data_IF_306929945820
#
_entry.id   IF_306929945820
#
_cell.length_a   1.000
_cell.length_b   1.000
_cell.length_c   1.000
_cell.angle_alpha   90.00
_cell.angle_beta   90.00
_cell.angle_gamma   90.00
#
_symmetry.space_group_name_H-M   'P 1'
#
loop_
_entity.id
_entity.type
_entity.pdbx_description
1 polymer ?
#
# COMPACT_ATOMS: atom_id res chain seq x y z
N UNK A 1 -20.00 21.62 12.13
CA UNK A 1 -19.82 20.54 13.58
C UNK A 1 -18.67 19.29 12.57
N UNK A 2 -17.77 18.30 13.22
CA UNK A 2 -16.99 17.82 12.71
C UNK A 2 -17.40 16.66 13.55
N UNK A 3 -17.34 15.08 12.46
CA UNK A 3 -17.75 13.97 13.26
C UNK A 3 -16.15 13.71 14.07
N UNK A 4 -16.52 13.11 15.33
CA UNK A 4 -15.41 12.32 16.14
C UNK A 4 -15.43 11.40 16.45
N UNK A 5 -14.46 10.42 16.85
CA UNK A 5 -14.74 9.04 17.52
C UNK A 5 -14.16 9.39 18.42
N UNK A 6 -14.74 9.09 20.05
CA UNK A 6 -14.11 8.74 21.02
C UNK A 6 -14.42 7.66 21.65
N UNK A 7 -13.51 7.74 22.93
CA UNK A 7 -13.80 5.84 23.78
C UNK A 7 -15.02 6.48 24.93
N UNK A 8 -15.72 6.12 24.94
CA UNK A 8 -16.86 5.84 26.28
C UNK A 8 -17.05 4.95 27.13
N UNK A 9 -17.12 4.95 28.06
CA UNK A 9 -17.64 3.30 28.41
C UNK A 9 -16.87 1.86 27.98
N UNK A 10 -16.06 2.16 27.63
CA UNK A 10 -14.75 0.95 27.22
C UNK A 10 -15.44 0.60 25.53
N UNK A 11 -16.08 1.44 24.91
CA UNK A 11 -16.53 1.75 23.62
C UNK A 11 -16.40 2.63 22.64
N UNK A 12 -16.22 2.23 21.50
CA UNK A 12 -16.35 3.55 20.39
C UNK A 12 -17.83 4.12 19.88
N UNK A 13 -17.34 5.12 20.16
CA UNK A 13 -18.77 6.04 19.75
C UNK A 13 -18.31 7.88 18.73
N UNK A 14 -19.34 7.48 17.85
CA UNK A 14 -19.45 8.85 17.09
C UNK A 14 -20.16 9.78 18.04
N UNK A 15 -19.42 11.08 17.87
CA UNK A 15 -20.12 12.33 18.27
C UNK A 15 -19.93 13.23 17.19
N UNK A 16 -21.06 14.43 17.43
CA UNK A 16 -20.65 15.32 16.90
C UNK A 16 -19.97 17.26 17.34
N UNK A 17 -19.16 17.38 17.35
CA UNK A 17 -18.60 18.39 18.24
C UNK A 17 -17.91 20.18 17.01
N UNK A 18 -18.07 21.07 17.76
CA UNK A 18 -17.45 21.88 16.73
C UNK A 18 -16.10 22.26 17.58
N UNK A 19 -15.77 21.43 18.70
CA UNK A 19 -14.40 21.64 19.51
C UNK A 19 -14.16 19.78 19.46
N UNK A 20 -12.70 19.72 19.12
CA UNK A 20 -11.86 18.28 19.59
C UNK A 20 -12.44 18.19 20.98
N UNK A 21 -12.82 16.50 21.27
CA UNK A 21 -12.98 16.42 22.58
C UNK A 21 -11.65 15.87 22.97
N UNK A 22 -11.24 15.95 24.35
CA UNK A 22 -10.19 15.45 24.98
C UNK A 22 -10.14 13.61 24.74
N UNK A 23 -10.94 12.84 24.47
CA UNK A 23 -11.17 11.73 24.79
C UNK A 23 -11.28 11.37 23.12
N UNK A 24 -10.72 11.87 22.28
CA UNK A 24 -11.04 11.09 21.01
C UNK A 24 -9.65 10.69 20.34
N UNK A 25 -10.14 9.64 19.45
CA UNK A 25 -9.52 8.66 18.94
C UNK A 25 -9.44 8.67 17.35
N UNK A 26 -10.28 8.87 16.75
CA UNK A 26 -9.93 9.27 15.37
C UNK A 26 -11.03 10.25 15.05
N UNK A 27 -10.68 11.07 14.18
CA UNK A 27 -11.49 12.11 13.45
C UNK A 27 -11.59 11.83 11.77
N UNK A 28 -12.88 12.31 11.05
CA UNK A 28 -13.60 12.03 9.54
C UNK A 28 -12.37 12.86 9.37
N UNK A 29 -11.32 11.76 8.43
CA UNK A 29 -10.22 12.97 7.34
C UNK A 29 -11.13 13.89 6.58
N UNK A 30 -10.04 14.89 6.48
CA UNK A 30 -10.59 16.13 5.30
C UNK A 30 -9.03 16.62 5.03
N UNK A 31 -9.30 16.18 4.35
CA UNK A 31 -7.66 16.03 2.92
C UNK A 31 -6.47 16.33 3.60
N UNK A 32 -6.33 16.16 5.17
CA UNK A 32 -5.30 16.27 6.28
C UNK A 32 -4.56 14.59 6.61
N UNK A 33 -3.60 15.01 6.71
CA UNK A 33 -2.91 13.49 7.36
C UNK A 33 -2.47 13.63 8.93
N UNK A 34 -2.88 14.87 9.35
CA UNK A 34 -2.56 14.56 10.89
C UNK A 34 -3.98 14.00 11.79
N UNK A 35 -3.79 13.31 13.13
CA UNK A 35 -4.34 12.99 13.59
C UNK A 35 -5.74 11.72 13.59
N UNK A 36 -5.06 10.89 12.76
CA UNK A 36 -5.86 9.85 11.64
C UNK A 36 -5.79 8.73 12.03
N UNK A 37 -4.78 8.77 13.57
CA UNK A 37 -4.07 6.90 13.26
C UNK A 37 -4.37 6.92 15.48
N UNK A 38 -4.90 5.69 15.21
CA UNK A 38 -5.05 5.58 16.78
C UNK A 38 -4.54 4.13 16.59
N UNK A 39 -3.58 3.85 18.22
CA UNK A 39 -3.11 2.35 18.99
C UNK A 39 -3.94 1.89 19.57
N UNK A 40 -4.77 0.91 19.27
CA UNK A 40 -5.66 0.32 20.52
C UNK A 40 -4.45 0.02 21.89
N UNK A 41 -4.41 0.42 22.70
CA UNK A 41 -3.84 -0.22 23.42
C UNK A 41 -4.16 -1.21 24.82
N UNK A 42 -4.83 -2.12 24.67
CA UNK A 42 -4.86 -3.22 25.21
C UNK A 42 -4.30 -4.12 23.94
N UNK A 43 -3.74 -4.30 22.72
CA UNK A 43 -3.63 -5.23 21.76
C UNK A 43 -2.31 -4.35 20.56
N UNK A 44 -1.93 -3.11 20.59
CA UNK A 44 -0.78 -2.70 20.12
C UNK A 44 -1.48 -2.39 18.83
N UNK A 45 -2.67 -2.60 18.27
CA UNK A 45 -3.09 -2.95 17.10
C UNK A 45 -3.20 -1.71 16.47
N UNK A 46 -2.46 -0.91 15.24
CA UNK A 46 -2.53 0.13 14.90
C UNK A 46 -3.69 0.49 13.74
N UNK A 47 -4.60 1.14 13.97
CA UNK A 47 -5.66 1.65 13.29
C UNK A 47 -5.60 2.90 12.26
N UNK A 48 -5.61 3.21 11.08
CA UNK A 48 -5.73 4.58 10.15
C UNK A 48 -6.82 5.09 9.64
N UNK A 49 -7.19 5.83 9.34
CA UNK A 49 -8.59 6.67 8.51
C UNK A 49 -7.94 7.70 8.15
N UNK A 50 -6.73 7.35 6.46
CA UNK A 50 -6.71 8.39 6.54
C UNK A 50 -7.18 8.88 4.92
N UNK A 51 -7.34 10.16 4.43
CA UNK A 51 -7.44 10.60 2.97
C UNK A 51 -5.99 10.08 2.20
N UNK A 52 -6.37 8.79 1.36
CA UNK A 52 -5.28 8.73 0.57
C UNK A 52 -5.33 9.20 -1.21
N UNK A 53 -4.83 9.41 -1.71
CA UNK A 53 -4.21 9.53 -3.24
C UNK A 53 -3.85 8.41 -4.02
N UNK A 54 -4.78 7.72 -4.36
CA UNK A 54 -4.41 6.62 -5.20
C UNK A 54 -5.08 6.52 -6.64
N UNK A 55 -4.33 6.61 -7.88
CA UNK A 55 -4.46 6.18 -9.65
C UNK A 55 -5.95 6.94 -9.74
N UNK A 56 -6.86 6.61 -9.08
CA UNK A 56 -7.94 6.61 -9.19
C UNK A 56 -8.96 7.20 -8.51
N UNK A 57 -8.39 8.44 -7.60
CA UNK A 57 -8.45 9.54 -7.13
C UNK A 57 -8.56 9.27 -5.61
N UNK A 58 -8.94 10.52 -4.98
CA UNK A 58 -8.77 10.79 -2.80
C UNK A 58 -9.88 9.90 -2.66
N UNK A 59 -9.71 8.97 -1.43
CA UNK A 59 -10.45 7.65 -1.16
C UNK A 59 -10.00 7.82 0.20
N UNK A 60 -10.78 8.08 1.14
CA UNK A 60 -10.61 7.63 2.75
C UNK A 60 -10.20 6.14 2.69
N UNK A 61 -8.65 5.69 2.94
CA UNK A 61 -8.50 4.41 3.48
C UNK A 61 -8.72 4.31 4.77
N UNK A 62 -9.38 2.78 5.38
CA UNK A 62 -9.48 2.84 6.83
C UNK A 62 -8.41 1.24 6.58
N UNK A 63 -6.92 1.64 7.61
CA UNK A 63 -6.35 0.48 7.58
C UNK A 63 -5.87 0.22 8.55
N UNK A 64 -5.47 -1.73 8.89
CA UNK A 64 -5.42 -1.93 10.79
C UNK A 64 -3.96 -2.71 10.33
N UNK A 65 -3.05 -2.40 10.95
CA UNK A 65 -1.52 -3.45 11.17
C UNK A 65 -1.42 -3.63 12.33
N UNK A 66 -0.72 -4.61 12.20
CA UNK A 66 -0.45 -5.31 13.96
C UNK A 66 1.14 -5.50 13.30
N UNK A 67 2.26 -5.70 14.48
CA UNK A 67 3.47 -5.50 14.05
C UNK A 67 3.82 -5.52 12.74
N UNK A 68 4.10 -4.54 12.14
CA UNK A 68 4.12 -3.36 10.64
C UNK A 68 3.24 -4.86 9.53
N UNK A 69 2.59 -5.52 10.05
CA UNK A 69 1.89 -6.70 8.55
C UNK A 69 0.35 -5.70 8.72
N UNK A 70 0.00 -5.66 7.65
CA UNK A 70 -1.28 -5.14 7.44
C UNK A 70 -2.42 -6.17 7.14
N UNK A 71 -3.21 -5.92 8.40
CA UNK A 71 -3.97 -6.89 8.43
C UNK A 71 -5.72 -6.69 7.93
N UNK A 72 -5.97 -5.52 7.35
CA UNK A 72 -7.29 -4.92 6.91
C UNK A 72 -6.90 -3.83 5.86
N UNK A 73 -7.72 -3.64 4.88
CA UNK A 73 -7.84 -2.33 4.19
C UNK A 73 -8.66 -2.19 3.95
N UNK A 74 -9.45 -1.43 3.71
CA UNK A 74 -10.85 -0.66 2.72
C UNK A 74 -10.48 0.72 2.73
N UNK A 75 -10.99 0.60 1.19
CA UNK A 75 -10.68 1.91 0.09
C UNK A 75 -12.48 2.26 0.32
N UNK A 76 -12.53 4.20 -0.37
CA UNK A 76 -13.22 4.07 -0.24
C UNK A 76 -14.73 4.78 1.01
N UNK A 77 -14.50 4.32 2.20
CA UNK A 77 -15.28 4.38 3.24
C UNK A 77 -16.02 6.11 3.51
N UNK A 78 -16.93 5.63 3.02
CA UNK A 78 -18.33 6.58 3.36
C UNK A 78 -18.74 6.58 4.69
N UNK A 79 -19.11 5.81 5.65
CA UNK A 79 -19.82 6.08 6.52
C UNK A 79 -18.77 5.86 7.62
N UNK A 80 -18.96 6.39 8.87
CA UNK A 80 -17.85 7.00 9.55
C UNK A 80 -17.90 5.17 10.77
N UNK A 81 -19.36 4.58 10.80
CA UNK A 81 -20.06 3.65 11.51
C UNK A 81 -19.02 2.59 11.10
N UNK A 82 -18.62 2.44 10.05
CA UNK A 82 -17.17 1.40 9.63
C UNK A 82 -16.30 1.07 10.45
N UNK A 83 -15.50 2.19 10.34
CA UNK A 83 -14.79 2.85 11.48
C UNK A 83 -14.52 2.57 12.55
N UNK A 84 -15.91 3.09 13.16
CA UNK A 84 -16.33 2.12 14.78
C UNK A 84 -16.50 1.08 14.76
N UNK A 85 -17.03 -0.07 14.00
CA UNK A 85 -17.33 -1.13 13.87
C UNK A 85 -15.73 -1.89 13.87
N UNK A 86 -15.01 -1.64 12.99
CA UNK A 86 -13.50 -2.42 12.59
C UNK A 86 -12.51 -1.66 14.45
N UNK A 87 -12.68 -0.41 14.72
CA UNK A 87 -12.36 -0.55 16.09
C UNK A 87 -12.53 -1.51 17.33
N UNK A 88 -13.84 -1.46 17.27
CA UNK A 88 -14.79 -2.23 18.24
C UNK A 88 -14.51 -4.01 18.02
N UNK A 89 -14.17 -4.47 16.57
CA UNK A 89 -14.21 -5.39 16.55
C UNK A 89 -12.17 -5.67 16.93
N UNK A 90 -11.51 -5.31 16.78
CA UNK A 90 -10.04 -5.97 16.67
C UNK A 90 -9.68 -5.00 18.38
N UNK A 91 -10.57 -4.29 19.13
CA UNK A 91 -10.66 -3.92 20.41
C UNK A 91 -11.15 -5.24 21.14
N UNK A 92 -12.14 -6.33 20.64
CA UNK A 92 -12.16 -7.18 21.65
C UNK A 92 -11.96 -8.17 21.06
N UNK A 93 -11.15 -8.50 19.89
CA UNK A 93 -10.53 -9.75 19.29
C UNK A 93 -9.49 -10.25 20.42
N UNK A 94 -9.41 -11.68 20.47
CA UNK A 94 -8.81 -12.25 21.74
C UNK A 94 -7.02 -12.28 20.93
N UNK A 95 -6.27 -12.55 21.85
CA UNK A 95 -4.95 -12.56 21.51
C UNK A 95 -4.54 -13.54 20.58
N UNK A 96 -5.12 -14.89 20.46
CA UNK A 96 -5.38 -15.74 19.87
C UNK A 96 -5.56 -15.58 18.06
N UNK A 97 -6.98 -14.76 18.10
CA UNK A 97 -7.70 -14.77 17.06
C UNK A 97 -6.40 -13.72 16.21
N UNK A 98 -6.04 -12.42 16.91
CA UNK A 98 -5.18 -11.57 16.14
C UNK A 98 -4.04 -12.46 16.00
N UNK A 99 -3.85 -13.46 16.78
CA UNK A 99 -1.97 -13.46 16.06
C UNK A 99 -2.90 -14.73 14.78
N UNK A 100 -3.40 -15.34 14.76
CA UNK A 100 -4.28 -16.16 13.58
C UNK A 100 -4.69 -14.99 12.43
N UNK A 101 -4.97 -14.12 12.77
CA UNK A 101 -5.44 -13.21 11.38
C UNK A 101 -3.75 -12.60 11.00
N UNK A 102 -2.50 -12.45 12.19
CA UNK A 102 -1.68 -12.17 11.26
C UNK A 102 -0.63 -12.95 10.92
N UNK A 103 -0.61 -14.32 11.20
CA UNK A 103 -0.16 -15.21 10.92
C UNK A 103 -0.70 -15.66 9.10
N UNK A 104 -1.54 -15.41 9.20
CA UNK A 104 -2.52 -15.40 8.07
C UNK A 104 -2.13 -14.55 6.91
N UNK A 105 -2.19 -13.19 7.10
CA UNK A 105 -1.73 -12.00 6.84
C UNK A 105 -0.11 -12.17 6.20
N UNK A 106 1.16 -12.24 7.00
CA UNK A 106 2.38 -13.16 6.55
C UNK A 106 2.45 -13.78 5.43
N UNK A 107 1.33 -15.04 5.31
CA UNK A 107 1.81 -16.30 4.66
C UNK A 107 0.80 -15.84 3.28
N UNK A 108 0.10 -14.90 2.93
CA UNK A 108 -0.38 -13.74 1.98
C UNK A 108 0.59 -13.45 1.21
N UNK A 109 1.30 -11.90 2.41
CA UNK A 109 1.93 -11.41 1.49
C UNK A 109 3.51 -12.12 1.24
N UNK A 110 3.75 -13.05 1.52
CA UNK A 110 5.07 -14.06 0.98
C UNK A 110 4.17 -14.76 0.00
N UNK A 111 3.43 -15.13 -0.57
CA UNK A 111 2.85 -15.45 -1.72
C UNK A 111 2.88 -14.77 -2.97
N UNK A 112 2.62 -13.37 -2.60
CA UNK A 112 2.27 -12.33 -3.22
C UNK A 112 3.18 -11.65 -3.70
N UNK A 113 4.49 -11.54 -3.17
CA UNK A 113 5.91 -11.44 -3.08
C UNK A 113 6.67 -12.22 -3.75
N UNK A 114 6.73 -13.83 -3.97
CA UNK A 114 7.18 -14.73 -4.73
C UNK A 114 6.25 -14.84 -5.74
N UNK A 115 5.57 -14.24 -5.78
CA UNK A 115 4.77 -13.99 -7.60
C UNK A 115 5.11 -13.18 -7.93
N UNK A 116 5.29 -11.89 -7.71
CA UNK A 116 6.30 -11.28 -8.17
C UNK A 116 7.64 -10.83 -8.72
N UNK A 117 8.27 -11.56 -7.79
CA UNK A 117 9.42 -11.88 -8.07
C UNK A 117 9.67 -13.02 -9.38
N UNK A 118 8.96 -13.42 -9.04
CA UNK A 118 9.26 -14.65 -10.57
C UNK A 118 8.82 -13.97 -12.00
N UNK A 119 7.51 -13.03 -11.91
CA UNK A 119 7.13 -12.07 -12.76
C UNK A 119 8.26 -11.12 -13.15
N UNK A 120 9.22 -10.70 -12.61
CA UNK A 120 10.20 -9.35 -12.60
C UNK A 120 11.70 -10.12 -13.57
N UNK A 121 11.54 -11.76 -12.71
CA UNK A 121 12.51 -12.10 -13.18
C UNK A 121 12.13 -12.93 -14.74
N UNK A 122 10.95 -13.05 -15.31
CA UNK A 122 10.57 -13.26 -16.80
C UNK A 122 11.08 -12.12 -17.28
N UNK A 123 10.44 -11.19 -16.79
CA UNK A 123 10.44 -9.49 -17.38
C UNK A 123 11.89 -9.16 -17.76
N UNK A 124 12.88 -9.71 -16.36
CA UNK A 124 14.92 -9.41 -16.76
C UNK A 124 14.92 -10.51 -17.90
N UNK A 125 14.71 -11.09 -17.76
CA UNK A 125 15.09 -12.37 -18.92
C UNK A 125 14.59 -11.56 -20.31
N UNK A 126 13.66 -11.01 -20.65
CA UNK A 126 13.15 -10.90 -21.82
C UNK A 126 14.15 -9.31 -22.23
N UNK A 127 14.11 -8.89 -21.35
CA UNK A 127 14.71 -7.77 -21.37
C UNK A 127 16.14 -7.64 -21.82
N UNK A 128 17.10 -8.67 -21.17
CA UNK A 128 18.15 -9.09 -21.30
C UNK A 128 18.14 -9.54 -23.08
N UNK A 129 17.33 -10.58 -23.40
CA UNK A 129 17.70 -10.99 -24.91
C UNK A 129 17.62 -10.07 -25.89
N UNK A 130 16.55 -9.00 -25.52
CA UNK A 130 16.32 -7.77 -26.15
C UNK A 130 17.05 -6.75 -26.43
N UNK A 131 18.49 -6.67 -25.39
CA UNK A 131 19.58 -6.05 -25.44
C UNK A 131 20.81 -6.86 -26.31
N UNK A 132 20.69 -8.15 -26.17
CA UNK A 132 21.53 -8.71 -26.95
C UNK A 132 21.62 -8.38 -28.34
N UNK A 133 20.00 -8.70 -28.74
CA UNK A 133 19.94 -8.33 -30.36
C UNK A 133 19.93 -7.27 -30.50
N UNK A 134 19.57 -5.70 -30.03
CA UNK A 134 20.14 -4.76 -30.18
C UNK A 134 21.84 -4.29 -30.42
N UNK A 135 22.56 -5.60 -29.56
CA UNK A 135 23.93 -5.22 -29.60
C UNK A 135 24.70 -6.22 -30.67
N UNK A 136 23.92 -7.00 -31.14
CA UNK A 136 24.56 -7.79 -32.13
C UNK A 136 23.89 -7.19 -33.56
N UNK A 137 22.76 -6.29 -33.54
CA UNK A 137 22.83 -4.99 -34.50
C UNK A 137 23.71 -4.05 -34.73
N UNK A 138 23.71 -3.37 -33.62
CA UNK A 138 24.96 -2.14 -33.60
C UNK A 138 26.23 -2.77 -34.28
N UNK A 139 27.02 -4.43 -33.80
CA UNK A 139 28.11 -4.67 -34.36
C UNK A 139 27.95 -4.76 -35.48
N UNK A 140 26.45 -5.35 -36.29
CA UNK A 140 26.19 -5.31 -37.81
C UNK A 140 26.47 -4.16 -38.33
N UNK A 141 25.98 -2.89 -38.08
CA UNK A 141 25.96 -2.21 -38.06
C UNK A 141 27.25 -1.35 -38.62
N UNK A 142 27.87 -1.41 -37.59
CA UNK A 142 29.69 -0.73 -37.65
C UNK A 142 30.37 -1.60 -38.64
N UNK A 143 29.94 -2.75 -38.84
CA UNK A 143 30.86 -3.92 -40.32
C UNK A 143 30.24 -3.03 -41.36
N UNK A 144 28.96 -2.61 -41.46
CA UNK A 144 28.68 -2.55 -43.03
C UNK A 144 29.33 -0.46 -42.67
N UNK A 145 29.11 0.24 -42.13
CA UNK A 145 30.31 1.24 -42.37
C UNK A 145 31.47 1.09 -42.61
N UNK A 146 32.32 0.28 -42.09
CA UNK A 146 33.54 -0.03 -42.15
C UNK A 146 33.82 -0.96 -43.55
N UNK A 147 33.27 -1.41 -43.94
CA UNK A 147 32.97 -1.75 -45.92
C UNK A 147 32.82 -0.97 -46.47
N UNK A 148 31.81 0.26 -46.32
CA UNK A 148 31.64 0.86 -47.27
C UNK A 148 32.71 1.71 -47.20
N UNK A 149 33.29 2.59 -46.21
CA UNK A 149 34.19 3.15 -46.36
C UNK A 149 35.77 2.68 -47.13
N UNK A 150 36.14 1.56 -47.23
CA UNK A 150 37.32 0.36 -47.36
C UNK A 150 36.75 0.90 -49.23
N UNK A 151 35.51 0.59 -49.25
CA UNK A 151 34.60 0.61 -51.28
C UNK A 151 35.05 2.43 -51.62
N UNK A 152 34.86 2.99 -51.06
CA UNK A 152 35.25 4.58 -51.12
C UNK A 152 36.78 4.47 -51.29
N UNK A 153 37.47 4.36 -50.49
CA UNK A 153 38.53 3.93 -50.82
C UNK A 153 39.14 3.59 -51.85
N UNK A 154 38.91 2.10 -52.43
CA UNK A 154 39.46 1.52 -52.93
C UNK A 154 39.33 1.96 -54.83
N UNK A 155 37.74 3.57 -54.73
CA UNK A 155 37.53 3.64 -56.20
C UNK A 155 38.42 5.67 -56.11
N UNK A 156 39.39 5.46 -55.49
CA UNK A 156 40.02 6.66 -55.54
C UNK A 156 41.86 6.50 -55.75
#
# INVERSE_FOLDING_TARGET
MKKYIIVENNSFKVIESENQPLSFVLVEPNKTYNNNSYVLVNNGVHISWLDEYKWNGKYRCLTVTFKKTKLFELNAIKNIQIVVDVLNEYKNMSDIELNEKYQKALVTEKSELEAEVEQLRIERNNSKKATEKYTELIELMKRIVQNIKELEEDKN
#
